data_IF_229410852933
#
_entry.id   IF_229410852933
#
_cell.length_a   1.000
_cell.length_b   1.000
_cell.length_c   1.000
_cell.angle_alpha   90.00
_cell.angle_beta   90.00
_cell.angle_gamma   90.00
#
_symmetry.space_group_name_H-M   'P 1'
#
loop_
_entity.id
_entity.type
_entity.pdbx_description
1 polymer ?
#
# COMPACT_ATOMS: atom_id res chain seq x y z
N UNK A 1 25.55 -3.52 -10.89
CA UNK A 1 24.17 -2.79 -10.13
C UNK A 1 22.77 -3.15 -10.67
N UNK A 2 22.31 -3.95 -9.85
CA UNK A 2 21.00 -4.54 -10.41
C UNK A 2 19.87 -3.33 -10.46
N UNK A 3 18.67 -3.31 -11.36
CA UNK A 3 18.42 -1.76 -11.50
C UNK A 3 17.26 -2.27 -10.03
N UNK A 4 17.05 -1.97 -9.08
CA UNK A 4 15.76 -2.16 -8.38
C UNK A 4 14.85 -1.78 -8.75
N UNK A 5 13.86 -2.36 -9.06
CA UNK A 5 12.87 -1.47 -9.23
C UNK A 5 12.10 -1.23 -7.66
N UNK A 6 12.23 0.20 -8.24
CA UNK A 6 11.85 1.18 -7.07
C UNK A 6 10.54 1.08 -6.46
N UNK A 7 9.29 0.69 -7.37
CA UNK A 7 8.22 0.50 -6.69
C UNK A 7 7.90 -0.92 -5.56
N UNK A 8 8.96 -1.73 -5.78
CA UNK A 8 9.15 -2.89 -4.75
C UNK A 8 9.86 -2.61 -3.42
N UNK A 9 11.14 -1.81 -3.44
CA UNK A 9 11.33 -0.96 -2.46
C UNK A 9 10.89 -0.51 -1.70
N UNK A 10 9.87 0.69 -2.85
CA UNK A 10 8.94 1.82 -1.95
C UNK A 10 8.06 0.97 -1.00
N UNK A 11 7.45 0.08 -1.96
CA UNK A 11 5.94 -0.86 -1.11
C UNK A 11 6.34 -1.63 0.35
N UNK A 12 7.64 -2.33 0.16
CA UNK A 12 8.40 -3.13 1.16
C UNK A 12 8.61 -1.78 2.42
N UNK A 13 9.05 -0.90 2.20
CA UNK A 13 9.46 0.08 3.13
C UNK A 13 8.29 0.76 3.88
N UNK A 14 7.23 1.19 2.68
CA UNK A 14 5.31 1.20 3.37
C UNK A 14 5.04 0.46 4.40
N UNK A 15 5.06 -1.24 3.82
CA UNK A 15 4.62 -2.20 4.66
C UNK A 15 4.91 -2.22 5.79
N UNK A 16 6.66 -1.71 5.96
CA UNK A 16 7.06 -2.14 7.66
C UNK A 16 6.87 -0.79 8.40
N UNK A 17 6.02 0.31 7.78
CA UNK A 17 5.93 1.30 8.25
C UNK A 17 3.95 1.21 9.39
N UNK A 18 3.13 0.55 8.22
CA UNK A 18 1.82 -0.24 8.34
C UNK A 18 1.96 -1.11 9.95
N UNK A 19 3.48 -1.73 9.50
CA UNK A 19 3.13 -2.69 11.04
C UNK A 19 3.59 -2.22 12.12
N UNK A 20 4.52 -1.36 11.82
CA UNK A 20 4.99 -0.18 13.22
C UNK A 20 3.83 0.37 13.55
N UNK A 21 2.90 1.02 12.92
CA UNK A 21 1.95 1.56 13.12
C UNK A 21 0.90 0.68 13.71
N UNK A 22 0.18 -0.26 13.42
CA UNK A 22 -0.69 -1.54 13.87
C UNK A 22 0.27 -1.90 15.25
N UNK A 23 1.26 -2.05 15.44
CA UNK A 23 1.91 -2.46 17.08
C UNK A 23 1.60 -1.22 17.88
N UNK A 24 1.67 0.22 17.26
CA UNK A 24 1.89 1.29 18.05
C UNK A 24 0.24 1.38 18.56
N UNK A 25 -0.33 1.51 17.44
CA UNK A 25 -2.28 1.29 17.91
C UNK A 25 -2.89 -0.02 19.09
N UNK A 26 -2.31 -0.79 18.59
CA UNK A 26 -2.66 -1.79 19.69
C UNK A 26 -2.21 -1.46 20.84
N UNK A 27 -0.84 -1.15 21.16
CA UNK A 27 0.19 -1.30 21.98
C UNK A 27 -0.76 -0.14 22.93
N UNK A 28 -1.41 0.88 22.73
CA UNK A 28 -1.42 2.08 23.40
C UNK A 28 -3.36 2.79 23.23
N UNK A 29 -3.85 2.05 22.27
CA UNK A 29 -5.09 2.56 22.40
C UNK A 29 -5.75 1.34 22.26
N UNK A 30 -5.64 0.04 22.15
CA UNK A 30 -6.42 -1.34 22.12
C UNK A 30 -7.16 -1.05 21.15
N UNK A 31 -7.05 -0.51 19.49
CA UNK A 31 -8.04 -1.19 18.87
C UNK A 31 -7.30 -1.92 17.58
N UNK A 32 -8.60 -2.54 17.40
CA UNK A 32 -8.32 -4.12 16.79
C UNK A 32 -9.11 -4.32 15.31
N UNK A 33 -10.15 -3.57 14.99
CA UNK A 33 -10.58 -3.68 13.84
C UNK A 33 -10.53 -2.74 12.81
N UNK A 34 -9.99 -1.51 12.83
CA UNK A 34 -9.82 -0.73 12.22
C UNK A 34 -8.41 -0.83 11.26
N UNK A 35 -7.70 -0.83 12.51
CA UNK A 35 -5.83 -1.16 12.36
C UNK A 35 -5.78 -2.55 11.80
N UNK A 36 -6.22 -3.59 12.16
CA UNK A 36 -6.01 -4.53 11.67
C UNK A 36 -6.68 -5.08 9.70
N UNK A 37 -7.34 -3.84 9.55
CA UNK A 37 -8.23 -3.73 8.09
C UNK A 37 -6.68 -2.44 7.53
N UNK A 38 -6.41 -1.67 7.87
CA UNK A 38 -5.47 -1.13 7.52
C UNK A 38 -4.04 -1.63 7.76
N UNK A 39 -3.98 -2.77 8.21
CA UNK A 39 -2.39 -3.91 8.00
C UNK A 39 -2.75 -4.47 7.19
N UNK A 40 -3.74 -5.22 6.85
CA UNK A 40 -4.44 -5.57 6.14
C UNK A 40 -4.07 -5.60 4.62
N UNK A 41 -4.90 -4.43 4.36
CA UNK A 41 -4.57 -3.84 2.89
C UNK A 41 -3.61 -2.88 3.06
N UNK A 42 -2.30 -2.58 3.59
CA UNK A 42 -1.20 -2.07 3.67
C UNK A 42 -0.18 -2.47 2.93
N UNK A 43 -0.04 -3.96 3.69
CA UNK A 43 0.69 -4.85 3.73
C UNK A 43 0.69 -5.91 2.06
N UNK A 44 -0.51 -5.86 1.83
CA UNK A 44 -0.87 -6.64 0.13
C UNK A 44 -0.53 -5.81 -0.91
N UNK A 45 -0.56 -4.26 -0.41
CA UNK A 45 0.53 -3.51 -1.57
C UNK A 45 1.35 -4.35 -2.34
N UNK A 46 2.68 -4.32 -1.07
CA UNK A 46 4.12 -4.85 -1.34
C UNK A 46 3.89 -6.76 -1.26
N UNK A 47 2.92 -6.62 -1.41
CA UNK A 47 2.83 -8.63 -1.15
C UNK A 47 2.04 -8.97 -3.13
N UNK A 48 1.10 -8.18 -3.62
CA UNK A 48 0.75 -8.03 -4.51
C UNK A 48 1.69 -7.65 -5.93
N UNK A 49 2.45 -6.48 -5.72
CA UNK A 49 3.64 -6.23 -6.24
C UNK A 49 4.75 -7.32 -6.69
N UNK A 50 5.04 -7.97 -5.54
CA UNK A 50 6.11 -8.54 -5.60
C UNK A 50 5.62 -10.36 -6.29
N UNK A 51 4.31 -10.71 -6.29
CA UNK A 51 3.56 -11.53 -7.14
C UNK A 51 4.08 -10.95 -8.29
N UNK A 52 3.75 -9.70 -8.75
CA UNK A 52 3.21 -9.12 -10.66
C UNK A 52 5.12 -9.37 -10.84
N UNK A 53 6.07 -9.45 -10.05
CA UNK A 53 7.65 -9.63 -10.68
C UNK A 53 8.34 -11.45 -11.03
N UNK A 54 6.66 -12.07 -10.36
CA UNK A 54 6.21 -13.37 -11.20
C UNK A 54 5.62 -13.67 -12.01
N UNK A 55 5.04 -12.70 -12.65
CA UNK A 55 3.71 -12.98 -13.89
C UNK A 55 3.99 -13.56 -14.76
N UNK A 56 3.52 -14.57 -15.32
CA UNK A 56 3.65 -15.12 -16.48
C UNK A 56 3.15 -14.85 -17.99
N UNK A 57 2.56 -13.73 -17.67
CA UNK A 57 1.84 -12.65 -18.80
C UNK A 57 1.44 -11.53 -18.25
N UNK A 58 1.63 -10.39 -19.30
CA UNK A 58 1.23 -9.06 -18.96
C UNK A 58 0.09 -8.76 -18.59
N UNK A 59 -1.06 -9.60 -18.92
CA UNK A 59 -2.53 -9.99 -18.57
C UNK A 59 -2.80 -10.01 -17.10
N UNK A 60 -1.68 -11.07 -16.12
CA UNK A 60 -1.33 -11.76 -14.84
C UNK A 60 -0.45 -10.27 -14.17
N UNK A 61 0.51 -9.71 -14.79
CA UNK A 61 1.52 -8.48 -14.73
C UNK A 61 0.22 -7.23 -13.99
N UNK A 62 -0.78 -7.12 -14.79
CA UNK A 62 -1.43 -5.81 -15.16
C UNK A 62 -2.59 -6.74 -13.94
N UNK A 63 -3.19 -7.71 -13.61
CA UNK A 63 -3.83 -8.07 -12.55
C UNK A 63 -3.20 -7.78 -11.22
N UNK A 64 -2.36 -8.43 -10.87
CA UNK A 64 -1.48 -8.30 -9.93
C UNK A 64 -1.32 -7.11 -9.07
N UNK A 65 -0.39 -5.71 -10.16
CA UNK A 65 -0.70 -4.42 -9.94
C UNK A 65 -1.51 -3.82 -9.82
N UNK A 66 -3.30 -4.14 -10.52
CA UNK A 66 -4.27 -3.40 -10.40
C UNK A 66 -5.16 -3.90 -9.10
N UNK A 67 -4.45 -5.16 -8.45
CA UNK A 67 -4.58 -5.32 -7.41
C UNK A 67 -4.36 -4.27 -6.09
N UNK A 68 -3.12 -4.28 -6.13
CA UNK A 68 -1.84 -3.33 -5.35
C UNK A 68 -2.72 -1.87 -5.94
N UNK A 69 -2.91 -1.55 -6.64
CA UNK A 69 -3.78 -0.59 -6.58
C UNK A 69 -4.80 -0.03 -6.18
N UNK A 70 -5.60 -1.19 -5.80
CA UNK A 70 -6.80 -1.02 -5.45
C UNK A 70 -6.52 -1.19 -3.76
N UNK A 71 -5.41 -2.03 -3.37
CA UNK A 71 -5.16 -2.35 -1.88
C UNK A 71 -4.38 -0.65 -0.96
N UNK A 72 -3.99 -0.18 -2.35
CA UNK A 72 -3.43 1.42 -1.60
C UNK A 72 -4.52 2.52 -1.79
N UNK A 73 -5.91 2.34 -2.38
CA UNK A 73 -6.64 3.29 -2.14
C UNK A 73 -7.28 2.82 -0.68
N UNK A 74 -7.69 1.32 -0.35
CA UNK A 74 -7.96 0.78 0.83
C UNK A 74 -7.60 1.60 2.19
N UNK A 75 -6.18 1.84 1.78
CA UNK A 75 -5.31 1.87 2.64
C UNK A 75 -5.41 3.36 3.72
N UNK A 76 -5.29 4.16 2.26
CA UNK A 76 -5.76 5.68 2.54
C UNK A 76 -7.09 5.57 3.59
N UNK A 77 -7.93 4.98 3.06
CA UNK A 77 -9.18 5.43 3.02
C UNK A 77 -9.34 5.09 5.30
N UNK A 78 -8.68 4.07 5.43
CA UNK A 78 -8.16 3.72 7.02
C UNK A 78 -7.77 4.12 7.74
N UNK A 79 -6.36 5.03 6.98
CA UNK A 79 -5.44 5.77 7.73
C UNK A 79 -6.31 6.93 7.92
N UNK A 80 -6.78 7.39 6.95
CA UNK A 80 -7.59 8.79 7.45
C UNK A 80 -8.61 8.58 8.67
N UNK A 81 -9.54 7.17 8.28
CA UNK A 81 -10.34 7.03 8.88
C UNK A 81 -9.93 7.16 10.35
N UNK A 82 -8.70 6.43 11.16
CA UNK A 82 -7.82 6.44 12.16
C UNK A 82 -7.81 7.38 12.72
N UNK A 83 -7.42 8.19 11.90
CA UNK A 83 -7.18 9.70 12.25
C UNK A 83 -8.28 11.12 12.31
N UNK A 84 -9.35 10.91 12.25
CA UNK A 84 -10.42 11.82 12.48
C UNK A 84 -11.39 10.64 13.46
N UNK A 85 -10.73 9.60 14.16
CA UNK A 85 -11.08 9.22 14.99
C UNK A 85 -10.28 8.95 16.28
N UNK A 86 -9.01 9.97 16.03
CA UNK A 86 -8.10 9.97 16.88
C UNK A 86 -7.20 8.85 17.44
N UNK A 87 -7.35 7.99 16.50
CA UNK A 87 -6.00 6.67 16.95
C UNK A 87 -4.79 6.96 16.50
N UNK A 88 -4.28 7.87 15.43
CA UNK A 88 -3.23 8.32 15.01
C UNK A 88 -3.31 9.68 14.66
N UNK A 89 -2.09 10.39 15.14
CA UNK A 89 -1.88 11.80 15.18
C UNK A 89 -2.18 12.24 13.64
N UNK A 90 -2.37 13.61 12.99
CA UNK A 90 -2.43 13.89 11.61
C UNK A 90 -1.05 13.87 11.36
N UNK A 91 -0.18 14.21 11.77
CA UNK A 91 1.16 13.90 11.71
C UNK A 91 1.69 12.81 10.62
N UNK A 92 1.44 11.63 11.87
CA UNK A 92 1.26 10.05 10.77
C UNK A 92 0.74 9.53 10.17
N UNK A 93 -0.59 10.07 10.05
CA UNK A 93 -1.45 9.68 9.29
C UNK A 93 -1.33 10.48 8.05
N UNK A 94 -1.41 11.68 7.50
CA UNK A 94 -0.56 12.58 6.55
C UNK A 94 0.74 11.81 5.88
N UNK A 95 1.80 11.73 6.33
CA UNK A 95 2.83 11.37 6.19
C UNK A 95 2.83 9.98 5.12
N UNK A 96 1.91 8.90 6.03
CA UNK A 96 1.53 7.21 5.62
C UNK A 96 0.69 7.71 3.97
N UNK A 97 -0.33 8.25 4.11
CA UNK A 97 -1.43 8.74 3.14
C UNK A 97 -0.39 9.24 1.97
N UNK A 98 0.65 10.13 2.13
CA UNK A 98 1.29 10.57 0.81
C UNK A 98 1.97 9.58 0.48
N UNK A 99 2.66 8.45 1.12
CA UNK A 99 3.71 7.64 0.64
C UNK A 99 2.60 6.24 0.23
N UNK A 100 1.28 6.16 0.28
CA UNK A 100 0.39 5.36 -0.07
C UNK A 100 0.30 5.83 -1.44
N UNK A 101 -0.16 7.43 -1.48
CA UNK A 101 -0.12 7.90 -2.88
C UNK A 101 0.75 8.63 -3.66
N UNK A 102 1.98 8.27 -3.57
CA UNK A 102 3.00 8.01 -4.52
C UNK A 102 2.74 6.38 -4.84
N UNK A 103 3.24 5.72 -4.20
CA UNK A 103 2.72 3.89 -4.97
C UNK A 103 1.89 3.98 -5.46
N UNK A 104 0.54 4.34 -5.17
CA UNK A 104 -0.80 4.59 -6.13
C UNK A 104 -0.17 5.46 -7.80
N UNK A 105 0.26 6.46 -7.40
CA UNK A 105 0.19 7.23 -8.70
C UNK A 105 1.26 6.60 -9.31
N UNK A 106 2.04 5.99 -9.01
CA UNK A 106 3.38 4.83 -9.58
C UNK A 106 2.92 3.94 -10.33
N UNK A 107 1.64 2.33 -9.29
CA UNK A 107 1.43 1.63 -10.13
C UNK A 107 0.25 1.77 -10.99
N UNK A 108 -0.36 3.27 -11.36
CA UNK A 108 -1.31 4.07 -11.93
C UNK A 108 -0.62 4.12 -13.52
N UNK A 109 0.52 4.69 -13.14
CA UNK A 109 0.97 4.53 -14.53
C UNK A 109 1.73 3.47 -15.19
N UNK A 110 2.25 2.71 -14.34
CA UNK A 110 1.96 1.14 -15.02
C UNK A 110 1.08 0.42 -15.53
N UNK A 111 -0.19 0.66 -15.28
CA UNK A 111 -1.32 -0.02 -15.99
C UNK A 111 -1.41 0.42 -16.66
N UNK A 112 -1.38 2.09 -17.31
CA UNK A 112 -1.43 2.82 -18.51
C UNK A 112 -0.76 2.78 -19.81
N UNK A 113 0.40 2.56 -18.97
CA UNK A 113 1.41 1.91 -19.91
C UNK A 113 1.38 0.63 -20.23
N UNK A 114 0.82 -0.76 -19.41
CA UNK A 114 0.64 -1.83 -19.73
C UNK A 114 -0.64 -2.45 -20.10
N UNK A 115 -1.90 -1.75 -20.30
CA UNK A 115 -3.07 -1.32 -21.05
C UNK A 115 -2.94 -0.99 -22.31
N UNK A 116 -2.06 -0.03 -22.87
CA UNK A 116 -2.29 0.33 -24.44
C UNK A 116 -1.08 -0.54 -25.42
N UNK A 117 -2.16 -1.67 -25.17
CA UNK A 117 -1.92 -2.32 -26.62
C UNK A 117 -3.37 -2.70 -27.05
N UNK A 118 -4.25 -1.85 -27.47
CA UNK A 118 -5.47 -1.68 -28.39
C UNK A 118 -5.47 -0.63 -29.75
#
# INVERSE_FOLDING_TARGET
MKNENPLLGKSYDFALEIVRLYKSIVASKSEYVLSKQMLRSGTSIGANISEANGAISTADFSAKISIAYKESLEVKYWLSLLKDSDYVTKGIANKLIAQADELSKIMFSILKTTKRAK
#
